data_IF_994175689591
#
_entry.id   IF_994175689591
#
_cell.length_a   1.000
_cell.length_b   1.000
_cell.length_c   1.000
_cell.angle_alpha   90.00
_cell.angle_beta   90.00
_cell.angle_gamma   90.00
#
_symmetry.space_group_name_H-M   'P 1'
#
loop_
_entity.id
_entity.type
_entity.pdbx_description
1 polymer ?
#
# COMPACT_ATOMS: atom_id res chain seq x y z
N UNK A 1 6.12 10.10 -15.83
CA UNK A 1 7.22 9.45 -16.47
C UNK A 1 8.34 8.60 -15.66
N UNK A 2 8.26 7.44 -15.11
CA UNK A 2 9.29 7.25 -14.16
C UNK A 2 10.33 7.82 -14.10
N UNK A 3 11.30 8.52 -13.71
CA UNK A 3 12.48 8.97 -13.07
C UNK A 3 13.20 8.00 -12.91
N UNK A 4 14.22 7.36 -13.60
CA UNK A 4 15.12 6.02 -13.10
C UNK A 4 16.37 6.76 -12.14
N UNK A 5 16.51 6.27 -11.20
CA UNK A 5 17.74 6.67 -10.16
C UNK A 5 19.01 6.46 -10.82
N UNK A 6 19.53 6.84 -11.33
CA UNK A 6 20.86 6.61 -11.56
C UNK A 6 21.79 6.68 -9.82
N UNK A 7 22.75 5.10 -10.39
CA UNK A 7 23.71 4.74 -9.29
C UNK A 7 25.03 6.01 -9.03
N UNK A 8 24.77 6.79 -8.14
CA UNK A 8 25.90 7.54 -7.71
C UNK A 8 27.54 7.44 -8.46
N UNK A 9 27.61 5.77 -7.93
CA UNK A 9 28.91 5.08 -8.49
C UNK A 9 29.10 4.70 -9.33
N UNK A 10 28.54 4.39 -10.37
CA UNK A 10 28.94 3.90 -11.72
C UNK A 10 28.00 4.75 -13.02
N UNK A 11 27.33 5.90 -12.60
CA UNK A 11 26.55 6.54 -13.12
C UNK A 11 26.02 6.12 -14.65
N UNK A 12 25.53 4.65 -14.43
CA UNK A 12 25.47 4.08 -15.63
C UNK A 12 24.12 3.09 -15.24
N UNK A 13 24.28 2.31 -13.76
CA UNK A 13 23.58 1.48 -13.39
C UNK A 13 22.22 1.92 -12.97
N UNK A 14 21.22 1.56 -12.76
CA UNK A 14 19.65 1.71 -12.25
C UNK A 14 19.49 0.88 -10.83
N UNK A 15 19.30 2.32 -9.98
CA UNK A 15 19.19 1.28 -8.69
C UNK A 15 17.43 0.61 -8.33
N UNK A 16 17.36 -0.48 -7.85
CA UNK A 16 16.60 -1.46 -8.02
C UNK A 16 16.36 -2.02 -6.79
N UNK A 17 14.80 -2.00 -5.77
CA UNK A 17 14.27 -2.38 -4.26
C UNK A 17 15.16 -3.69 -3.93
N UNK A 18 15.94 -3.71 -3.43
CA UNK A 18 16.31 -5.33 -2.71
C UNK A 18 15.21 -5.27 -1.77
N UNK A 19 14.95 -4.66 -0.42
CA UNK A 19 14.16 -4.67 0.68
C UNK A 19 13.61 -3.66 1.12
N UNK A 20 12.47 -3.42 2.16
CA UNK A 20 12.28 -1.80 2.35
C UNK A 20 12.65 -1.09 2.72
N UNK A 21 13.19 -0.29 2.26
CA UNK A 21 14.02 0.82 2.53
C UNK A 21 15.29 0.75 1.95
N UNK A 22 15.71 -0.35 1.35
CA UNK A 22 17.27 -0.92 0.81
C UNK A 22 17.00 -1.32 -0.62
N UNK A 23 18.28 -0.80 -1.46
CA UNK A 23 17.93 -0.49 -2.76
C UNK A 23 19.46 -1.15 -3.29
N UNK A 24 19.52 -1.55 -4.68
CA UNK A 24 20.97 -2.24 -4.87
C UNK A 24 21.11 -1.91 -6.20
N UNK A 25 22.42 -1.70 -6.93
CA UNK A 25 22.48 -0.92 -8.32
C UNK A 25 22.47 -2.43 -9.39
N UNK A 26 21.74 -1.94 -10.00
CA UNK A 26 22.05 -3.80 -11.42
C UNK A 26 23.23 -3.77 -11.96
N UNK A 27 23.85 -2.83 -12.41
CA UNK A 27 25.45 -2.77 -13.20
C UNK A 27 26.06 -3.11 -12.09
N UNK A 28 26.78 -2.28 -11.15
CA UNK A 28 27.91 -2.84 -9.84
C UNK A 28 27.43 -3.25 -8.96
N UNK A 29 26.00 -3.54 -8.05
CA UNK A 29 25.45 -4.01 -7.12
C UNK A 29 25.80 -2.96 -5.74
N UNK A 30 26.41 -1.83 -6.00
CA UNK A 30 26.56 -0.83 -5.06
C UNK A 30 25.30 -0.43 -4.50
N UNK A 31 25.21 -0.99 -3.07
CA UNK A 31 23.93 -0.87 -2.17
C UNK A 31 23.62 1.12 -2.31
N UNK A 32 22.22 1.18 -1.48
CA UNK A 32 21.96 2.50 -1.25
C UNK A 32 20.51 2.53 -0.94
N UNK A 33 20.17 2.97 0.28
CA UNK A 33 19.42 3.42 1.23
C UNK A 33 18.32 4.59 1.27
N UNK A 34 17.23 4.83 1.38
CA UNK A 34 16.61 6.21 1.09
C UNK A 34 16.95 7.78 1.15
N UNK A 35 18.27 7.82 2.50
CA UNK A 35 18.99 8.84 2.71
C UNK A 35 20.04 9.07 1.66
N UNK A 36 20.40 7.94 0.40
CA UNK A 36 20.97 8.48 -0.55
C UNK A 36 20.71 9.10 -1.55
N UNK A 37 19.18 9.35 -1.43
CA UNK A 37 18.40 10.50 -2.61
C UNK A 37 17.77 11.49 -2.27
N UNK A 38 18.53 12.50 -2.60
CA UNK A 38 18.21 14.36 -1.77
C UNK A 38 16.87 14.37 -2.30
N UNK A 39 16.07 13.83 -1.83
CA UNK A 39 14.51 14.60 -1.56
C UNK A 39 13.65 15.53 -1.54
N UNK A 40 13.17 16.65 -2.43
CA UNK A 40 12.50 17.51 -1.44
C UNK A 40 11.70 17.52 -0.28
N UNK A 41 11.37 18.69 0.40
CA UNK A 41 10.44 18.24 1.15
C UNK A 41 8.62 17.63 1.12
N UNK A 42 8.32 17.78 0.19
CA UNK A 42 7.23 17.12 -0.43
C UNK A 42 7.20 15.95 -1.47
N UNK A 43 8.43 15.21 -1.63
CA UNK A 43 8.83 14.82 -2.50
C UNK A 43 9.18 13.39 -1.19
N UNK A 44 8.54 12.08 -1.91
CA UNK A 44 8.92 10.59 -1.45
C UNK A 44 9.26 10.03 -2.51
N UNK A 45 10.35 9.10 -2.05
CA UNK A 45 10.52 7.77 -3.00
C UNK A 45 9.89 6.63 -2.61
N UNK A 46 9.43 5.88 -3.77
CA UNK A 46 8.35 4.67 -3.76
C UNK A 46 8.93 4.29 -4.81
N UNK A 47 8.49 2.44 -4.57
CA UNK A 47 8.30 1.85 -5.44
C UNK A 47 7.23 1.40 -6.24
N UNK A 48 7.19 1.36 -7.59
CA UNK A 48 6.11 0.95 -8.32
C UNK A 48 6.59 0.16 -9.63
N UNK A 49 5.82 -1.33 -9.56
CA UNK A 49 6.09 -2.11 -10.83
C UNK A 49 7.56 -2.33 -10.84
N UNK A 50 8.33 -2.08 -9.35
CA UNK A 50 10.15 -2.93 -9.65
C UNK A 50 10.74 -1.92 -9.91
N UNK A 51 10.29 -0.34 -10.25
CA UNK A 51 10.94 0.94 -10.32
C UNK A 51 10.76 1.76 -9.41
N UNK A 52 12.16 2.58 -8.89
CA UNK A 52 12.10 3.38 -8.17
C UNK A 52 11.75 4.93 -8.55
N UNK A 53 10.65 5.12 -7.95
CA UNK A 53 9.92 6.72 -8.93
C UNK A 53 9.93 7.92 -7.45
N UNK A 54 10.09 9.04 -7.63
CA UNK A 54 10.10 10.53 -6.71
C UNK A 54 8.44 10.76 -6.75
N UNK A 55 7.36 11.12 -6.02
CA UNK A 55 6.07 11.39 -6.00
C UNK A 55 5.93 12.72 -5.31
N UNK A 56 5.57 13.81 -5.49
CA UNK A 56 5.73 14.70 -4.70
C UNK A 56 3.72 14.23 -3.92
N UNK A 57 4.00 14.49 -2.86
CA UNK A 57 3.25 13.99 -1.35
C UNK A 57 3.13 15.46 -0.87
N UNK A 58 1.51 16.47 -0.56
CA UNK A 58 1.54 17.05 0.01
C UNK A 58 1.79 16.75 1.45
N UNK A 59 2.58 17.51 1.94
CA UNK A 59 2.53 17.80 3.65
C UNK A 59 1.72 17.30 4.76
N UNK A 60 2.48 15.87 5.50
CA UNK A 60 1.30 15.34 6.25
C UNK A 60 0.87 13.86 5.83
N UNK A 61 0.90 14.04 4.03
CA UNK A 61 0.11 12.64 3.97
C UNK A 61 1.22 11.60 3.48
N UNK A 62 1.00 10.18 3.31
CA UNK A 62 1.21 9.37 3.39
C UNK A 62 1.65 8.55 2.22
N UNK A 63 2.42 7.75 1.67
CA UNK A 63 2.30 6.80 0.65
C UNK A 63 2.23 5.56 1.10
N UNK A 64 1.22 4.76 1.09
CA UNK A 64 0.91 3.51 1.22
C UNK A 64 1.49 2.93 -0.15
N UNK A 65 2.42 2.08 -0.20
CA UNK A 65 3.17 1.09 -1.00
C UNK A 65 2.08 -0.26 -0.72
N UNK A 66 1.30 -0.69 -2.06
CA UNK A 66 1.07 -2.28 -1.62
C UNK A 66 1.99 -3.18 -1.37
N UNK A 67 1.88 -4.05 -0.99
CA UNK A 67 2.66 -5.35 -0.24
C UNK A 67 1.67 -6.22 0.06
N UNK A 68 2.06 -7.09 0.72
CA UNK A 68 1.89 -8.26 1.06
C UNK A 68 0.75 -8.00 2.24
N UNK A 69 0.73 -7.53 3.07
CA UNK A 69 -0.08 -6.99 3.90
C UNK A 69 -1.08 -5.61 4.04
N UNK A 70 -0.83 -4.70 2.81
CA UNK A 70 -1.23 -3.93 3.11
C UNK A 70 -1.60 -3.71 0.59
N UNK A 71 -2.77 -4.45 0.72
CA UNK A 71 -3.12 -4.35 -0.77
C UNK A 71 -5.45 -4.18 -0.63
N UNK A 72 -5.20 -2.98 -1.96
CA UNK A 72 -6.88 -2.56 -1.72
C UNK A 72 -7.32 -3.75 -1.70
N UNK A 73 -7.96 -4.97 -2.25
CA UNK A 73 -8.90 -5.67 -1.32
C UNK A 73 -9.23 -6.21 -0.14
N UNK A 74 -7.56 -5.70 0.85
CA UNK A 74 -7.25 -6.14 2.38
C UNK A 74 -7.92 -5.11 2.99
N UNK A 75 -7.53 -3.77 2.51
CA UNK A 75 -7.70 -2.53 2.70
C UNK A 75 -9.48 -2.02 2.46
N UNK A 76 -9.87 -2.26 1.51
CA UNK A 76 -11.16 -2.44 1.08
C UNK A 76 -12.46 -2.91 1.87
N UNK A 77 -11.95 -4.28 1.91
CA UNK A 77 -12.61 -5.62 3.38
C UNK A 77 -12.36 -4.84 4.61
N UNK A 78 -11.37 -4.29 5.09
CA UNK A 78 -10.88 -3.81 6.39
C UNK A 78 -12.37 -2.28 6.49
N UNK A 79 -12.40 -1.93 5.66
CA UNK A 79 -13.29 -0.46 5.23
C UNK A 79 -14.87 -1.08 5.49
N UNK A 80 -15.13 -2.29 4.50
CA UNK A 80 -16.43 -2.69 4.55
C UNK A 80 -17.44 -2.95 6.11
N UNK A 81 -16.02 -3.86 6.52
CA UNK A 81 -16.53 -4.75 7.76
C UNK A 81 -16.84 -3.32 8.71
N UNK A 82 -15.69 -2.37 8.99
CA UNK A 82 -15.90 -1.17 10.15
C UNK A 82 -17.19 0.04 9.38
N UNK A 83 -17.43 0.00 8.25
CA UNK A 83 -18.60 0.56 7.91
C UNK A 83 -20.20 -0.13 8.42
N UNK A 84 -20.00 -1.62 7.91
CA UNK A 84 -20.91 -2.13 8.68
C UNK A 84 -21.10 -2.06 10.27
N UNK A 85 -19.78 -2.20 10.54
CA UNK A 85 -19.82 -2.43 12.46
C UNK A 85 -20.49 -0.59 13.03
N UNK A 86 -19.94 0.22 12.45
CA UNK A 86 -20.43 1.91 12.60
C UNK A 86 -22.07 1.67 12.62
N UNK A 87 -22.96 0.71 11.73
CA UNK A 87 -24.37 0.76 11.86
C UNK A 87 -24.72 0.61 13.16
N UNK A 88 -23.99 -0.16 13.90
CA UNK A 88 -24.52 -0.94 15.36
C UNK A 88 -23.52 -0.36 16.39
N UNK A 89 -22.30 -0.12 16.24
CA UNK A 89 -21.49 0.04 17.18
C UNK A 89 -20.59 1.17 16.47
N UNK A 90 -20.54 2.84 17.54
CA UNK A 90 -19.63 3.86 16.74
C UNK A 90 -18.06 2.84 16.82
N UNK A 91 -17.75 2.78 15.47
CA UNK A 91 -16.01 2.69 15.33
C UNK A 91 -15.67 3.98 14.81
N UNK A 92 -16.83 5.29 14.12
CA UNK A 92 -16.05 6.19 13.62
C UNK A 92 -16.75 7.41 13.94
N UNK A 93 -16.19 8.29 14.98
CA UNK A 93 -16.66 9.30 16.11
C UNK A 93 -16.92 10.38 15.28
N UNK A 94 -17.18 10.40 14.03
CA UNK A 94 -17.44 11.61 13.18
C UNK A 94 -17.97 11.32 11.99
N UNK A 95 -19.24 12.25 11.10
CA UNK A 95 -20.19 11.45 10.52
C UNK A 95 -18.57 11.64 9.29
N UNK A 96 -17.96 12.72 9.18
CA UNK A 96 -16.99 12.71 8.04
C UNK A 96 -16.01 11.89 7.71
N UNK A 97 -15.79 10.88 9.14
CA UNK A 97 -14.85 9.78 8.81
C UNK A 97 -16.19 8.68 8.10
N UNK A 98 -16.67 9.03 8.54
CA UNK A 98 -17.77 7.84 7.64
C UNK A 98 -17.77 8.08 6.27
N UNK A 99 -18.08 9.62 5.73
CA UNK A 99 -17.81 9.90 4.51
C UNK A 99 -16.31 9.20 3.78
N UNK A 100 -15.33 9.45 4.22
CA UNK A 100 -13.96 9.54 4.02
C UNK A 100 -13.84 8.04 4.01
N UNK A 101 -14.52 7.02 4.77
CA UNK A 101 -14.04 5.85 4.49
C UNK A 101 -15.01 5.20 3.91
N UNK A 102 -16.15 5.67 3.07
CA UNK A 102 -16.74 5.65 1.72
C UNK A 102 -16.54 5.86 0.33
N UNK A 103 -15.37 7.03 0.51
CA UNK A 103 -14.56 7.29 -0.25
C UNK A 103 -13.47 6.65 -0.48
N UNK A 104 -12.98 6.24 0.43
CA UNK A 104 -11.54 5.68 -0.04
C UNK A 104 -11.68 4.07 -0.19
N UNK A 105 -12.94 3.41 -0.23
CA UNK A 105 -13.51 2.22 -0.30
C UNK A 105 -13.84 2.46 -2.15
N UNK A 106 -14.22 3.23 -2.36
CA UNK A 106 -14.49 3.48 -3.50
C UNK A 106 -13.20 3.90 -4.63
N UNK A 107 -11.55 4.57 -4.20
CA UNK A 107 -10.98 4.58 -4.53
C UNK A 107 -10.06 3.49 -4.65
N UNK A 108 -10.10 2.85 -3.50
CA UNK A 108 -9.56 1.34 -3.66
C UNK A 108 -10.11 0.19 -4.31
N UNK A 109 -11.54 0.58 -4.80
CA UNK A 109 -12.32 -0.77 -5.87
C UNK A 109 -11.50 0.11 -7.28
N UNK A 110 -11.67 1.30 -7.47
CA UNK A 110 -11.18 1.49 -8.54
C UNK A 110 -9.80 1.09 -9.56
N UNK A 111 -8.95 1.55 -8.29
CA UNK A 111 -7.43 1.26 -8.24
C UNK A 111 -6.88 -0.26 -7.50
N UNK A 112 -6.57 -0.78 -7.42
CA UNK A 112 -6.70 -1.94 -6.74
C UNK A 112 -4.51 -2.44 -6.18
N UNK A 113 -4.22 -0.94 -7.45
CA UNK A 113 -2.39 -1.70 -7.83
C UNK A 113 -1.74 -0.34 -7.20
N UNK A 114 -2.20 0.75 -6.75
CA UNK A 114 -1.32 1.63 -6.05
C UNK A 114 -0.45 1.90 -6.61
N UNK A 115 0.11 3.04 -5.95
CA UNK A 115 -0.17 3.65 -4.29
C UNK A 115 -0.66 4.48 -4.20
N UNK A 116 -0.71 4.16 -3.06
CA UNK A 116 -2.36 5.50 -2.27
C UNK A 116 -1.80 6.15 -1.96
N UNK A 117 -1.69 7.53 -2.23
CA UNK A 117 -1.43 8.66 -1.32
C UNK A 117 -2.55 9.37 -0.43
N UNK A 118 -2.38 9.26 1.01
CA UNK A 118 -3.59 9.45 1.70
C UNK A 118 -3.43 10.47 2.91
N UNK A 119 -4.13 11.76 2.99
CA UNK A 119 -4.28 12.55 3.93
C UNK A 119 -3.95 11.51 5.19
N UNK A 120 -4.08 12.55 6.24
CA UNK A 120 -4.09 12.10 8.06
C UNK A 120 -5.08 11.54 8.07
N UNK A 121 -6.35 12.19 7.84
CA UNK A 121 -7.59 12.02 8.19
C UNK A 121 -8.05 10.26 7.52
N UNK A 122 -8.21 10.42 6.21
CA UNK A 122 -7.63 9.15 5.53
C UNK A 122 -7.20 7.85 5.96
N UNK A 123 -5.83 8.48 6.64
CA UNK A 123 -4.95 7.26 7.09
C UNK A 123 -5.45 6.94 8.69
N UNK A 124 -6.18 8.16 9.17
CA UNK A 124 -6.83 7.44 10.78
C UNK A 124 -8.10 6.57 10.44
N UNK A 125 -8.98 7.26 9.67
CA UNK A 125 -9.62 5.89 9.38
C UNK A 125 -9.39 4.74 8.71
N UNK A 126 -8.46 4.42 8.14
CA UNK A 126 -7.97 3.20 7.02
C UNK A 126 -7.53 2.48 8.53
N UNK A 127 -6.71 2.89 9.68
CA UNK A 127 -6.47 2.90 10.91
C UNK A 127 -7.39 1.73 11.44
N UNK A 128 -8.31 2.83 12.08
CA UNK A 128 -9.66 2.49 13.29
C UNK A 128 -10.16 1.07 11.82
N UNK A 129 -10.22 1.22 10.69
CA UNK A 129 -10.70 0.10 9.87
C UNK A 129 -9.67 -1.12 10.19
N UNK A 130 -8.59 -1.52 10.12
CA UNK A 130 -7.81 -2.31 10.00
C UNK A 130 -7.92 -2.92 11.78
N UNK A 131 -8.06 -2.16 12.76
CA UNK A 131 -7.77 -2.09 14.39
C UNK A 131 -9.23 -2.85 14.47
N UNK A 132 -10.58 -2.60 14.06
CA UNK A 132 -11.92 -3.53 14.18
C UNK A 132 -11.94 -4.41 13.03
N UNK A 133 -10.68 -4.72 12.31
CA UNK A 133 -10.54 -6.03 11.74
C UNK A 133 -9.87 -6.90 12.33
N UNK A 134 -9.10 -6.55 13.01
CA UNK A 134 -7.51 -7.09 13.46
C UNK A 134 -8.47 -7.64 15.16
N UNK A 135 -9.22 -7.00 16.02
CA UNK A 135 -10.12 -7.20 17.11
C UNK A 135 -11.30 -8.19 16.76
N UNK A 136 -12.02 -8.01 15.39
CA UNK A 136 -12.68 -9.26 15.14
C UNK A 136 -13.05 -10.20 14.48
N UNK A 137 -11.97 -10.26 14.00
CA UNK A 137 -11.23 -11.40 13.32
C UNK A 137 -9.53 -11.69 14.08
N UNK A 138 -10.40 -12.58 15.00
CA UNK A 138 -8.65 -12.90 15.63
C UNK A 138 -7.66 -13.89 14.86
N UNK A 139 -6.99 -13.40 14.25
CA UNK A 139 -5.55 -13.95 13.21
C UNK A 139 -6.13 -14.98 12.22
N UNK A 140 -6.70 -14.97 11.34
CA UNK A 140 -7.28 -15.77 10.62
C UNK A 140 -6.27 -16.89 10.16
N UNK A 141 -4.66 -16.59 10.19
CA UNK A 141 -4.22 -17.23 10.27
C UNK A 141 -3.58 -18.05 11.39
N UNK A 142 -4.42 -18.19 12.53
CA UNK A 142 -4.42 -19.22 13.48
C UNK A 142 -5.42 -20.68 13.45
N UNK A 143 -6.67 -19.89 12.80
CA UNK A 143 -7.78 -20.60 12.49
C UNK A 143 -8.23 -21.20 11.54
N UNK A 144 -8.10 -20.35 10.17
CA UNK A 144 -8.50 -20.86 9.36
C UNK A 144 -7.74 -21.18 7.61
N UNK A 145 -6.22 -22.32 7.98
CA UNK A 145 -5.03 -21.91 6.69
C UNK A 145 -6.13 -21.84 5.33
N UNK A 146 -7.27 -22.70 5.03
CA UNK A 146 -8.13 -22.51 3.97
C UNK A 146 -8.42 -21.45 3.47
N UNK A 147 -8.80 -20.62 4.16
CA UNK A 147 -9.26 -18.86 4.28
C UNK A 147 -7.93 -17.91 2.99
N UNK A 148 -7.05 -18.41 3.87
CA UNK A 148 -5.74 -17.95 3.00
C UNK A 148 -5.16 -18.66 1.58
N UNK A 149 -5.93 -20.02 1.38
CA UNK A 149 -5.64 -20.80 0.11
C UNK A 149 -7.01 -20.29 -0.70
N UNK A 150 -7.91 -20.24 -0.26
CA UNK A 150 -9.41 -19.36 -0.82
C UNK A 150 -8.75 -17.80 -1.06
N UNK A 151 -7.90 -17.15 -0.62
CA UNK A 151 -7.37 -15.45 -0.93
C UNK A 151 -6.27 -16.39 -2.10
N UNK A 152 -5.73 -16.99 -2.13
CA UNK A 152 -4.74 -17.20 -3.00
C UNK A 152 -5.42 -17.98 -4.12
N UNK A 153 -6.13 -18.62 -4.08
CA UNK A 153 -7.37 -19.15 -5.27
C UNK A 153 -7.94 -18.17 -6.02
N UNK A 154 -8.31 -17.34 -5.08
CA UNK A 154 -8.96 -15.92 -5.97
C UNK A 154 -7.82 -15.37 -6.85
N UNK A 155 -6.55 -15.09 -6.00
CA UNK A 155 -5.75 -14.09 -6.91
C UNK A 155 -5.09 -15.34 -7.73
N UNK A 156 -5.20 -16.51 -8.10
CA UNK A 156 -4.87 -17.42 -9.40
C UNK A 156 -6.20 -17.30 -10.45
N UNK A 157 -7.48 -17.41 -9.76
CA UNK A 157 -8.62 -16.87 -10.60
C UNK A 157 -8.39 -15.85 -11.38
N UNK A 158 -8.11 -14.68 -10.71
CA UNK A 158 -7.89 -13.23 -11.29
C UNK A 158 -6.73 -12.89 -12.20
N UNK A 159 -5.70 -13.75 -12.26
CA UNK A 159 -4.18 -14.05 -13.01
C UNK A 159 -4.92 -14.48 -14.33
N UNK A 160 -5.59 -13.53 -15.21
CA UNK A 160 -5.56 -14.01 -16.72
C UNK A 160 -4.59 -14.56 -16.87
N UNK A 161 -4.14 -15.42 -17.82
CA UNK A 161 -3.35 -16.12 -18.55
C UNK A 161 -2.89 -14.93 -19.60
N UNK A 162 -1.33 -14.55 -19.29
CA UNK A 162 -0.94 -14.04 -20.42
C UNK A 162 -0.61 -14.95 -21.49
N UNK A 163 -1.43 -14.45 -22.37
CA UNK A 163 -1.16 -15.10 -24.11
C UNK A 163 -0.02 -14.72 -23.87
N UNK A 164 1.21 -16.08 -24.77
CA UNK A 164 2.21 -15.77 -25.35
C UNK A 164 2.11 -15.61 -26.86
#
# INVERSE_FOLDING_TARGET
>A
MPVPILCHVCHSGRYRPESPGTYRCRSCGSPATESTFPVQSDERLIVLAGVLQILTVPNGHQVITPDRRCYAPHLGASLSLALRVNRTHPVFGQAEDVGTAEDLLSVLDADERGPWVLSPAQLGVLTRAMDVRTALLPSASRQYPDFDAEIRAARTRSRHPRAT
#
